data_IF_314769155298
#
_entry.id   IF_314769155298
#
_cell.length_a   1.000
_cell.length_b   1.000
_cell.length_c   1.000
_cell.angle_alpha   90.00
_cell.angle_beta   90.00
_cell.angle_gamma   90.00
#
_symmetry.space_group_name_H-M   'P 1'
#
loop_
_entity.id
_entity.type
_entity.pdbx_description
1 polymer ?
#
# COMPACT_ATOMS: atom_id res chain seq x y z
N UNK A 1 -12.38 11.77 -14.06
CA UNK A 1 -12.77 10.57 -12.99
C UNK A 1 -14.61 10.07 -13.69
N UNK A 2 -14.64 9.37 -13.73
CA UNK A 2 -15.79 8.83 -14.04
C UNK A 2 -16.22 8.87 -12.86
N UNK A 3 -18.18 9.29 -12.35
CA UNK A 3 -18.93 9.42 -11.84
C UNK A 3 -20.25 8.83 -12.02
N UNK A 4 -20.93 7.59 -10.90
CA UNK A 4 -21.83 7.26 -11.71
C UNK A 4 -23.61 8.17 -11.10
N UNK A 5 -22.84 9.31 -10.61
CA UNK A 5 -23.89 10.18 -9.99
C UNK A 5 -25.61 9.34 -9.18
N UNK A 6 -25.24 8.60 -8.48
CA UNK A 6 -26.20 7.46 -7.95
C UNK A 6 -25.59 7.15 -6.67
N UNK A 7 -26.43 6.96 -5.30
CA UNK A 7 -26.19 6.92 -4.15
C UNK A 7 -25.74 5.50 -3.69
N UNK A 8 -25.22 5.44 -2.49
CA UNK A 8 -24.75 3.81 -2.34
C UNK A 8 -25.49 2.68 -2.43
N UNK A 9 -26.59 2.90 -1.76
CA UNK A 9 -27.40 2.10 -1.69
C UNK A 9 -27.81 1.24 -2.84
N UNK A 10 -28.51 2.44 -3.19
CA UNK A 10 -29.11 2.22 -5.14
C UNK A 10 -27.93 1.18 -5.72
N UNK A 11 -26.75 1.52 -5.60
CA UNK A 11 -25.83 0.95 -6.68
C UNK A 11 -25.39 0.09 -5.80
N UNK A 12 -25.45 -0.78 -4.34
CA UNK A 12 -25.70 -1.99 -3.83
C UNK A 12 -26.63 -2.97 -4.47
N UNK A 13 -27.92 -2.24 -4.10
CA UNK A 13 -28.66 -3.20 -4.40
C UNK A 13 -28.30 -3.30 -6.24
N UNK A 14 -27.83 -2.88 -7.15
CA UNK A 14 -27.65 -3.28 -8.34
C UNK A 14 -26.34 -4.09 -8.39
N UNK A 15 -25.32 -4.03 -7.81
CA UNK A 15 -24.23 -5.15 -6.89
C UNK A 15 -24.63 -6.40 -6.97
N UNK A 16 -25.77 -6.93 -6.06
CA UNK A 16 -26.58 -7.23 -5.52
C UNK A 16 -27.07 -8.36 -6.47
N UNK A 17 -28.05 -7.65 -7.32
CA UNK A 17 -29.03 -7.89 -8.27
C UNK A 17 -28.05 -8.84 -9.77
N UNK A 18 -26.92 -8.37 -10.25
CA UNK A 18 -25.61 -8.47 -10.59
C UNK A 18 -24.92 -9.93 -10.43
N UNK A 19 -25.17 -10.37 -8.98
CA UNK A 19 -24.43 -11.18 -8.00
C UNK A 19 -22.95 -10.54 -7.86
N UNK A 20 -22.45 -9.32 -8.06
CA UNK A 20 -20.95 -8.74 -8.27
C UNK A 20 -20.68 -8.99 -6.85
N UNK A 21 -19.05 -8.57 -6.48
CA UNK A 21 -18.37 -8.40 -5.11
C UNK A 21 -18.31 -6.84 -5.22
N UNK A 22 -18.13 -5.84 -3.93
CA UNK A 22 -18.00 -5.11 -3.48
C UNK A 22 -17.05 -4.60 -2.58
N UNK A 23 -16.62 -4.06 -2.40
CA UNK A 23 -15.41 -3.18 -1.61
C UNK A 23 -15.21 -2.11 -1.65
N UNK A 24 -14.62 -1.31 -0.42
CA UNK A 24 -13.78 0.51 -0.73
C UNK A 24 -12.77 -0.15 -1.31
N UNK A 25 -12.28 0.52 -2.45
CA UNK A 25 -11.02 0.39 -3.10
C UNK A 25 -9.90 1.72 -2.17
N UNK A 26 -8.70 1.45 -2.11
CA UNK A 26 -7.50 1.88 -1.88
C UNK A 26 -8.37 3.31 -0.70
N UNK A 27 -8.54 2.76 0.64
CA UNK A 27 -9.16 3.00 1.38
C UNK A 27 -8.70 4.01 2.25
N UNK A 28 -6.89 3.96 2.42
CA UNK A 28 -6.22 5.05 3.06
C UNK A 28 -5.54 6.04 2.10
N UNK A 29 -6.01 6.59 1.40
CA UNK A 29 -5.64 7.48 0.11
C UNK A 29 -6.42 8.61 0.80
N UNK A 30 -5.31 9.74 0.62
CA UNK A 30 -5.68 11.02 1.24
C UNK A 30 -6.52 11.62 0.26
N UNK A 31 -7.34 11.34 -0.82
CA UNK A 31 -8.31 11.63 -2.23
C UNK A 31 -9.44 10.35 -2.28
N UNK A 32 -10.41 10.30 -2.33
CA UNK A 32 -11.58 9.38 -2.26
C UNK A 32 -10.98 7.74 -1.53
N UNK A 33 -10.00 8.07 -1.02
CA UNK A 33 -10.39 7.14 -0.12
C UNK A 33 -11.07 7.13 1.57
N UNK A 34 -11.77 5.95 1.65
CA UNK A 34 -12.76 6.59 2.95
C UNK A 34 -12.33 6.39 4.02
N UNK A 35 -11.03 6.08 4.47
CA UNK A 35 -10.77 6.46 5.74
C UNK A 35 -9.80 7.50 5.69
N UNK A 36 -9.12 8.16 4.24
CA UNK A 36 -8.60 8.59 4.25
C UNK A 36 -8.84 10.44 4.28
N UNK A 37 -10.24 10.52 3.59
CA UNK A 37 -11.10 12.03 4.25
C UNK A 37 -12.17 11.63 3.88
N UNK A 38 -12.92 10.54 4.28
CA UNK A 38 -14.60 10.48 4.37
C UNK A 38 -14.72 10.22 5.69
N UNK A 39 -14.39 9.23 6.35
CA UNK A 39 -14.98 9.15 7.65
C UNK A 39 -14.12 7.96 8.70
N UNK A 40 -14.74 8.34 9.97
CA UNK A 40 -13.95 7.55 11.11
C UNK A 40 -14.00 5.81 11.34
N UNK A 41 -15.46 5.78 10.85
CA UNK A 41 -15.63 4.32 10.97
C UNK A 41 -16.77 3.82 9.38
N UNK A 42 -16.51 2.75 9.24
CA UNK A 42 -17.01 2.02 7.50
C UNK A 42 -18.52 2.64 7.54
N UNK A 43 -19.38 1.99 8.94
CA UNK A 43 -20.65 2.55 8.54
C UNK A 43 -21.21 4.08 8.72
N UNK A 44 -20.16 4.87 9.15
CA UNK A 44 -20.57 6.35 9.00
C UNK A 44 -20.90 6.89 7.43
N UNK A 45 -20.45 6.03 6.61
CA UNK A 45 -20.46 5.79 4.86
C UNK A 45 -21.09 5.29 4.39
N UNK A 46 -20.71 3.96 4.51
CA UNK A 46 -21.57 2.84 3.78
C UNK A 46 -23.04 2.63 4.04
N UNK A 47 -23.99 2.08 3.98
CA UNK A 47 -25.36 1.28 4.32
C UNK A 47 -25.22 0.27 4.89
N UNK A 48 -24.04 -1.01 4.66
CA UNK A 48 -24.14 -1.46 5.11
C UNK A 48 -22.14 -2.55 5.39
N UNK A 49 -21.95 -3.00 5.88
CA UNK A 49 -20.47 -3.84 6.21
C UNK A 49 -20.06 -4.17 5.22
N UNK A 50 -18.68 -4.05 4.32
CA UNK A 50 -18.47 -5.11 3.55
C UNK A 50 -17.58 -6.36 3.56
N UNK A 51 -17.38 -6.97 2.91
CA UNK A 51 -16.83 -8.29 3.18
C UNK A 51 -15.23 -8.48 3.22
N UNK A 52 -14.41 -7.25 2.33
CA UNK A 52 -13.60 -6.79 1.92
C UNK A 52 -12.86 -5.51 1.81
N UNK A 53 -11.86 -5.00 2.07
CA UNK A 53 -11.33 -3.78 1.63
C UNK A 53 -9.95 -3.92 0.80
N UNK A 54 -9.68 -2.89 0.33
CA UNK A 54 -8.42 -2.64 -0.53
C UNK A 54 -7.65 -1.16 0.11
N UNK A 55 -6.52 -1.86 0.41
CA UNK A 55 -5.77 -1.20 1.42
C UNK A 55 -5.48 -0.28 0.83
N UNK A 56 -4.81 -0.22 -0.51
CA UNK A 56 -3.67 0.88 -1.70
C UNK A 56 -2.97 1.36 -1.13
N UNK A 57 -2.09 2.00 -1.99
CA UNK A 57 -0.48 2.25 -2.11
C UNK A 57 -0.10 3.12 -1.07
N UNK A 58 -1.18 3.28 0.29
CA UNK A 58 -0.62 4.31 1.29
C UNK A 58 -0.37 3.69 2.72
N UNK A 59 -1.06 2.46 2.90
CA UNK A 59 -0.79 1.73 3.92
C UNK A 59 -0.67 0.28 3.74
N UNK A 60 -0.47 -0.64 4.37
CA UNK A 60 -0.03 -1.73 4.88
C UNK A 60 -1.00 -2.41 5.67
N UNK A 61 -0.48 -4.02 5.99
CA UNK A 61 -1.88 -4.61 7.22
C UNK A 61 -1.59 -4.24 8.20
N UNK A 62 0.07 -3.52 8.94
CA UNK A 62 0.40 -2.80 10.30
C UNK A 62 -0.66 -1.87 10.69
N UNK A 63 -0.69 -0.84 9.23
CA UNK A 63 -1.58 0.42 9.48
C UNK A 63 -3.19 -0.42 9.72
N UNK A 64 -3.50 -0.87 8.57
CA UNK A 64 -4.90 -0.97 8.88
C UNK A 64 -4.98 -2.32 10.30
N UNK A 65 -4.64 -2.86 10.52
CA UNK A 65 -4.81 -3.64 12.10
C UNK A 65 -4.72 -2.60 13.10
N UNK A 66 -4.57 -1.50 12.95
CA UNK A 66 -4.35 -0.42 14.10
C UNK A 66 -5.86 0.52 14.44
N UNK A 67 -6.85 -0.75 13.29
CA UNK A 67 -8.61 0.23 13.08
C UNK A 67 -9.60 -0.86 13.28
N UNK A 68 -9.76 -1.59 14.78
CA UNK A 68 -10.55 -2.79 14.70
C UNK A 68 -11.75 -3.64 13.77
N UNK A 69 -12.01 -2.72 13.16
CA UNK A 69 -13.86 -2.68 12.27
C UNK A 69 -12.98 -3.72 11.48
N UNK A 70 -11.80 -3.24 11.21
CA UNK A 70 -11.32 -4.48 10.17
C UNK A 70 -10.49 -5.35 10.27
N UNK A 71 -11.03 -6.23 10.86
CA UNK A 71 -9.69 -7.71 11.52
C UNK A 71 -10.93 -8.79 10.75
N UNK A 72 -11.73 -8.43 10.88
CA UNK A 72 -12.84 -9.82 9.83
C UNK A 72 -13.47 -9.30 8.41
N UNK A 73 -12.25 -8.28 7.98
CA UNK A 73 -12.07 -8.14 6.61
C UNK A 73 -11.40 -8.92 5.79
N UNK A 74 -11.63 -9.61 4.74
CA UNK A 74 -10.69 -9.15 3.75
C UNK A 74 -9.80 -8.43 2.86
N UNK A 75 -8.70 -8.61 3.19
CA UNK A 75 -7.37 -7.18 3.08
C UNK A 75 -6.63 -7.61 1.34
N UNK A 76 -7.12 -6.45 0.62
CA UNK A 76 -6.35 -6.76 -0.67
C UNK A 76 -5.37 -5.45 -0.89
N UNK A 77 -4.28 -5.75 -1.51
CA UNK A 77 -3.10 -4.92 -2.31
C UNK A 77 -3.35 -4.92 -3.75
N UNK A 78 -3.83 -4.01 -4.42
CA UNK A 78 -4.24 -4.03 -5.49
C UNK A 78 -3.40 -2.36 -6.41
N UNK A 79 -3.03 -3.33 -7.90
CA UNK A 79 -2.06 -1.74 -8.20
C UNK A 79 -2.47 -0.12 -8.93
N UNK A 80 -3.96 -0.56 -8.60
CA UNK A 80 -4.66 0.38 -9.20
C UNK A 80 -3.93 1.60 -10.77
N UNK A 81 -3.74 0.10 -11.61
CA UNK A 81 -2.94 0.05 -12.92
C UNK A 81 -3.11 1.16 -13.51
N UNK A 82 -2.70 2.57 -13.84
CA UNK A 82 -3.05 3.24 -15.88
C UNK A 82 -1.95 3.36 -16.27
N UNK A 83 -1.49 2.87 -16.32
CA UNK A 83 -0.30 1.92 -17.48
C UNK A 83 0.42 0.87 -17.01
N UNK A 84 1.37 0.24 -18.13
CA UNK A 84 1.77 -1.28 -18.14
C UNK A 84 2.92 -1.28 -17.12
N UNK A 85 3.66 0.15 -16.61
CA UNK A 85 4.91 -0.11 -15.43
C UNK A 85 4.42 0.16 -14.36
N UNK A 86 2.77 -0.12 -14.22
CA UNK A 86 2.18 -0.06 -12.87
C UNK A 86 1.36 -1.29 -12.33
N UNK A 87 1.75 -1.99 -13.42
CA UNK A 87 0.47 -3.50 -13.49
C UNK A 87 1.67 -4.52 -12.23
N UNK A 88 0.86 -4.85 -11.21
CA UNK A 88 1.13 -6.14 -10.51
C UNK A 88 2.17 -4.84 -9.50
N UNK A 89 2.43 -3.49 -8.83
CA UNK A 89 3.16 -2.67 -8.11
C UNK A 89 2.80 -3.09 -6.91
N UNK A 90 1.06 -3.59 -6.65
CA UNK A 90 0.35 -4.26 -5.18
C UNK A 90 0.10 -5.31 -6.24
N UNK A 91 -0.34 -6.43 -5.24
CA UNK A 91 -0.79 -7.96 -6.00
C UNK A 91 -1.05 -8.70 -4.65
N UNK A 92 -2.07 -9.83 -4.70
CA UNK A 92 -2.51 -10.66 -3.75
C UNK A 92 -2.07 -11.85 -4.38
N UNK A 93 -1.24 -13.09 -3.20
CA UNK A 93 -1.81 -14.62 -3.59
C UNK A 93 -2.55 -14.90 -2.49
N UNK A 94 -3.66 -15.44 -3.22
CA UNK A 94 -4.57 -16.31 -2.76
C UNK A 94 -4.46 -17.78 -3.33
N UNK A 95 -4.75 -18.06 -2.15
CA UNK A 95 -5.80 -19.80 -1.85
C UNK A 95 -6.83 -19.66 -2.02
N UNK A 96 -7.35 -20.55 -3.36
CA UNK A 96 -8.62 -20.17 -3.66
C UNK A 96 -8.94 -21.93 -3.84
N UNK A 97 -10.35 -22.29 -3.94
CA UNK A 97 -10.82 -23.59 -3.88
C UNK A 97 -11.02 -23.86 -6.02
N UNK A 98 -10.58 -22.87 -6.12
CA UNK A 98 -11.05 -22.77 -8.01
C UNK A 98 -10.73 -21.42 -8.03
N UNK A 99 -10.24 -21.67 -9.34
CA UNK A 99 -9.67 -19.94 -9.89
C UNK A 99 -10.66 -19.50 -10.85
N UNK A 100 -12.24 -18.99 -10.88
CA UNK A 100 -12.97 -18.56 -10.82
C UNK A 100 -13.31 -17.28 -10.02
N UNK A 101 -14.86 -16.65 -10.53
CA UNK A 101 -15.41 -16.08 -9.86
C UNK A 101 -15.68 -16.51 -8.26
N UNK A 102 -16.70 -17.75 -8.68
CA UNK A 102 -16.97 -18.26 -7.37
C UNK A 102 -16.32 -18.68 -6.46
N UNK A 103 -14.83 -19.64 -6.84
CA UNK A 103 -13.93 -19.31 -6.00
C UNK A 103 -13.19 -17.41 -4.96
N UNK A 104 -13.27 -16.53 -5.54
CA UNK A 104 -13.42 -15.41 -4.67
C UNK A 104 -14.40 -15.08 -4.24
N UNK A 105 -15.84 -15.39 -4.61
CA UNK A 105 -16.82 -15.15 -3.39
C UNK A 105 -16.71 -15.96 -2.19
N UNK A 106 -16.04 -16.94 -2.46
CA UNK A 106 -16.12 -17.75 -1.57
C UNK A 106 -15.15 -17.78 -0.57
N UNK A 107 -13.84 -17.55 -1.04
CA UNK A 107 -13.07 -15.99 -0.70
C UNK A 107 -13.51 -15.33 0.81
N UNK A 108 -14.07 -14.45 0.07
CA UNK A 108 -14.92 -13.65 0.65
C UNK A 108 -15.86 -13.67 1.99
N UNK A 109 -16.59 -14.34 1.63
CA UNK A 109 -17.61 -15.39 2.47
C UNK A 109 -17.19 -15.95 3.34
N UNK A 110 -15.75 -15.77 3.73
CA UNK A 110 -14.79 -17.06 4.67
C UNK A 110 -15.40 -18.50 4.93
N UNK A 111 -16.20 -18.30 3.57
CA UNK A 111 -16.26 -20.39 3.41
C UNK A 111 -15.08 -21.32 3.51
N UNK A 112 -14.62 -21.00 2.05
CA UNK A 112 -12.74 -21.74 1.77
C UNK A 112 -12.21 -20.72 1.03
N UNK A 113 -10.64 -21.30 1.07
CA UNK A 113 -9.89 -20.17 0.50
C UNK A 113 -9.23 -19.28 1.98
N UNK A 114 -7.94 -18.28 1.29
CA UNK A 114 -7.44 -17.25 1.97
C UNK A 114 -6.21 -16.28 1.30
N UNK A 115 -6.45 -15.25 2.08
CA UNK A 115 -5.04 -14.43 1.45
C UNK A 115 -3.57 -14.92 1.88
N UNK A 116 -2.98 -15.78 1.37
CA UNK A 116 -1.67 -15.82 1.86
C UNK A 116 -0.39 -15.35 2.04
N UNK A 117 -0.92 -14.22 1.08
CA UNK A 117 0.26 -12.69 1.19
C UNK A 117 -0.43 -11.73 0.53
N UNK A 118 -0.07 -10.54 0.81
CA UNK A 118 -0.24 -9.23 0.08
C UNK A 118 1.29 -9.01 -0.31
N UNK A 119 1.39 -8.32 -1.49
CA UNK A 119 2.17 -7.97 -1.89
C UNK A 119 1.88 -6.38 -2.16
N UNK A 120 2.81 -5.30 -1.71
CA UNK A 120 3.22 -4.08 -2.20
C UNK A 120 3.61 -3.15 -1.27
N UNK A 121 4.12 -1.91 -1.62
CA UNK A 121 4.63 -1.05 -1.62
C UNK A 121 4.80 -0.37 -0.12
N UNK A 122 6.27 -0.45 0.20
CA UNK A 122 6.23 0.54 1.88
C UNK A 122 5.40 1.78 1.85
N UNK A 123 5.22 1.80 2.54
CA UNK A 123 3.64 2.57 2.56
C UNK A 123 4.88 4.44 2.80
N UNK A 124 6.14 4.68 3.65
CA UNK A 124 6.46 5.39 3.78
C UNK A 124 7.75 6.00 2.05
N UNK A 125 7.22 5.64 1.31
CA UNK A 125 7.41 6.38 0.18
C UNK A 125 6.62 6.81 -0.87
N UNK A 126 5.17 6.28 -0.07
CA UNK A 126 4.00 7.12 -0.61
C UNK A 126 4.24 9.04 -0.09
N UNK A 127 4.20 9.74 -1.82
CA UNK A 127 4.30 11.14 -1.36
C UNK A 127 3.59 11.95 -0.56
N UNK A 128 2.31 11.18 0.37
CA UNK A 128 1.39 12.08 1.41
C UNK A 128 1.50 10.87 2.84
N UNK A 129 2.73 10.36 2.69
CA UNK A 129 2.44 9.43 4.09
C UNK A 129 2.90 9.91 5.21
N UNK A 130 3.93 11.03 5.43
CA UNK A 130 4.08 12.17 6.66
C UNK A 130 3.13 13.12 6.72
N UNK A 131 2.57 14.11 7.69
CA UNK A 131 2.23 15.96 6.92
C UNK A 131 3.52 16.41 7.22
N UNK A 132 3.16 17.12 6.78
CA UNK A 132 3.86 18.70 6.12
C UNK A 132 3.91 19.74 6.11
N UNK A 133 4.78 20.53 6.68
CA UNK A 133 4.18 21.89 7.34
C UNK A 133 4.95 23.30 6.09
N UNK A 134 3.28 23.64 5.34
CA UNK A 134 3.46 24.60 4.42
C UNK A 134 4.58 25.90 4.44
N UNK A 135 4.40 26.09 6.13
CA UNK A 135 5.55 27.42 6.48
C UNK A 135 7.21 27.11 6.60
N UNK A 136 7.04 25.99 7.14
CA UNK A 136 8.76 24.82 7.26
C UNK A 136 9.42 24.70 6.44
N UNK A 137 8.22 24.31 4.91
CA UNK A 137 8.32 23.24 3.68
C UNK A 137 9.41 22.51 4.11
N UNK A 138 8.69 21.37 5.08
CA UNK A 138 9.07 20.05 5.77
C UNK A 138 8.46 19.30 6.50
N UNK A 139 8.67 17.67 5.84
CA UNK A 139 8.16 16.89 6.53
C UNK A 139 8.06 17.22 8.00
N UNK A 140 7.02 17.13 8.71
CA UNK A 140 6.95 17.07 10.31
C UNK A 140 7.80 15.43 10.96
N UNK A 141 8.47 16.00 11.80
CA UNK A 141 9.35 15.09 12.56
C UNK A 141 8.84 14.87 14.05
N UNK A 142 7.47 14.15 14.51
CA UNK A 142 7.56 14.72 15.47
C UNK A 142 6.33 13.01 15.70
N UNK A 143 6.16 12.67 17.05
CA UNK A 143 5.51 11.75 16.90
C UNK A 143 3.51 11.75 16.99
N UNK A 144 2.92 11.29 15.78
CA UNK A 144 1.46 11.37 15.30
C UNK A 144 0.64 11.74 15.93
N UNK A 145 -0.51 11.74 16.16
CA UNK A 145 -1.17 12.47 15.04
C UNK A 145 -0.82 14.22 15.44
N UNK A 146 -0.61 15.16 14.43
CA UNK A 146 -1.05 16.43 14.50
C UNK A 146 -1.98 17.43 13.90
N UNK A 147 -2.29 18.58 14.25
CA UNK A 147 -2.99 19.45 13.39
C UNK A 147 -2.38 20.67 13.46
N UNK A 148 -1.39 20.80 13.68
CA UNK A 148 -0.05 22.09 14.30
C UNK A 148 1.47 21.53 13.87
N UNK A 149 1.99 22.20 12.98
CA UNK A 149 3.47 22.23 13.07
C UNK A 149 4.34 22.51 14.58
N UNK A 150 5.15 21.76 14.81
CA UNK A 150 5.55 21.85 16.11
C UNK A 150 6.92 22.87 16.36
N UNK A 151 7.19 22.86 14.94
CA UNK A 151 8.56 23.63 14.99
C UNK A 151 8.34 24.92 15.09
N UNK A 152 6.83 25.43 14.27
CA UNK A 152 6.39 27.00 14.29
C UNK A 152 4.95 27.38 14.46
N UNK A 153 4.58 26.03 14.93
CA UNK A 153 3.24 26.53 15.45
C UNK A 153 1.85 26.12 14.76
N UNK A 154 2.07 26.71 13.34
CA UNK A 154 1.39 26.95 12.50
C UNK A 154 0.53 25.89 12.25
N UNK A 155 -0.84 25.99 11.52
CA UNK A 155 -2.01 25.14 11.53
C UNK A 155 -2.05 24.85 10.00
N UNK A 156 -1.05 25.48 8.90
CA UNK A 156 -0.86 25.45 8.19
C UNK A 156 -0.14 24.06 7.60
N UNK A 157 -0.72 22.86 7.50
CA UNK A 157 -0.22 21.73 7.64
C UNK A 157 -1.06 21.16 5.92
N UNK A 158 -0.47 20.03 5.66
CA UNK A 158 -0.58 19.17 4.50
C UNK A 158 -0.87 17.41 5.16
N UNK A 159 -2.34 17.15 5.95
CA UNK A 159 -2.17 16.13 6.73
C UNK A 159 -1.41 14.50 5.53
N UNK A 160 -0.79 13.93 6.35
CA UNK A 160 -0.32 12.62 6.19
C UNK A 160 -1.26 11.04 6.19
N UNK A 161 -0.89 10.91 5.50
CA UNK A 161 -2.05 9.13 5.39
C UNK A 161 -1.81 8.69 6.80
N UNK A 162 -0.25 8.26 6.92
CA UNK A 162 -0.18 7.70 8.55
C UNK A 162 -0.30 8.49 9.92
N UNK A 163 -0.88 10.16 9.63
CA UNK A 163 -1.32 11.07 10.68
C UNK A 163 -2.51 10.92 10.75
N UNK A 164 -3.61 10.51 9.30
CA UNK A 164 -4.90 10.54 9.23
C UNK A 164 -5.10 9.01 9.97
N UNK A 165 -4.69 7.93 9.79
CA UNK A 165 -4.43 6.40 10.25
C UNK A 165 -4.35 6.52 11.73
N UNK A 166 -3.86 7.17 12.06
CA UNK A 166 -3.47 6.89 13.66
C UNK A 166 -4.14 7.80 14.79
N UNK A 167 -4.90 8.78 14.14
CA UNK A 167 -6.18 9.14 14.62
C UNK A 167 -7.65 9.05 14.21
N UNK A 168 -7.64 7.79 13.82
CA UNK A 168 -9.07 7.02 14.13
C UNK A 168 -8.73 5.48 14.12
N UNK A 169 -7.27 5.36 14.79
CA UNK A 169 -7.07 3.65 15.26
C UNK A 169 -7.45 4.09 16.62
N UNK A 170 -7.83 2.53 16.90
CA UNK A 170 -8.54 2.48 18.35
C UNK A 170 -7.32 1.64 18.62
N UNK A 171 -6.27 0.57 18.33
CA UNK A 171 -5.69 -0.06 18.73
C UNK A 171 -4.00 1.12 18.92
N UNK A 172 -3.03 0.77 19.76
CA UNK A 172 -1.29 0.82 19.23
C UNK A 172 -0.97 0.38 17.98
N UNK A 173 -0.80 1.12 16.63
CA UNK A 173 0.20 0.55 15.75
C UNK A 173 1.00 0.24 15.79
N UNK A 174 1.31 -1.06 15.53
CA UNK A 174 2.71 -2.19 15.88
C UNK A 174 3.85 -1.57 14.50
N UNK A 175 5.22 -1.19 15.11
CA UNK A 175 5.94 -1.04 13.86
C UNK A 175 7.19 -2.48 12.95
N UNK A 176 6.46 -3.73 13.92
CA UNK A 176 6.86 -4.76 13.20
C UNK A 176 6.04 -5.02 11.80
N UNK A 177 6.84 -5.03 10.80
CA UNK A 177 6.48 -5.88 9.97
C UNK A 177 5.36 -7.01 9.78
N UNK A 178 3.79 -7.15 8.65
CA UNK A 178 2.98 -7.58 8.89
C UNK A 178 3.90 -9.18 8.45
N UNK A 179 4.10 -10.14 8.71
CA UNK A 179 4.84 -11.19 7.63
C UNK A 179 3.73 -11.63 6.72
N UNK A 180 2.19 -11.78 6.95
CA UNK A 180 1.81 -11.55 5.54
C UNK A 180 1.71 -10.42 4.90
N UNK A 181 2.54 -9.55 4.77
CA UNK A 181 2.85 -7.93 3.46
C UNK A 181 3.94 -8.50 3.31
N UNK A 182 4.23 -8.76 2.09
CA UNK A 182 5.61 -8.97 1.53
C UNK A 182 5.82 -7.47 0.81
N UNK A 183 6.95 -6.74 1.45
CA UNK A 183 7.02 -5.20 0.26
C UNK A 183 8.05 -5.43 -0.39
N UNK A 184 7.77 -4.43 -1.88
CA UNK A 184 8.27 -4.84 -3.03
C UNK A 184 8.45 -3.17 -3.61
N UNK A 185 9.58 -2.95 -3.86
CA UNK A 185 10.07 -1.65 -4.25
C UNK A 185 10.53 -1.88 -5.82
N UNK A 186 9.59 -1.67 -6.50
CA UNK A 186 10.21 -1.49 -8.04
C UNK A 186 11.21 -0.94 -8.31
N UNK A 187 12.11 -1.72 -9.21
CA UNK A 187 13.18 -1.38 -9.71
C UNK A 187 14.07 -0.19 -9.47
N UNK A 188 13.21 0.71 -10.63
CA UNK A 188 13.47 2.05 -10.78
C UNK A 188 13.48 2.74 -9.75
N UNK A 189 12.87 1.85 -8.39
CA UNK A 189 12.80 3.56 -7.21
C UNK A 189 13.88 2.73 -6.12
N UNK A 190 14.97 1.47 -6.78
CA UNK A 190 16.29 1.76 -5.64
C UNK A 190 17.30 2.59 -6.21
N UNK A 191 17.91 3.09 -5.17
CA UNK A 191 19.48 4.05 -5.93
C UNK A 191 20.54 3.15 -6.44
N UNK A 192 20.92 3.64 -7.38
CA UNK A 192 22.21 3.19 -8.46
C UNK A 192 21.68 2.14 -9.81
N UNK A 193 19.91 2.09 -9.64
CA UNK A 193 19.42 1.43 -10.82
C UNK A 193 18.94 2.09 -11.67
N UNK A 194 19.58 2.38 -12.55
CA UNK A 194 19.36 2.84 -13.82
C UNK A 194 18.39 1.91 -15.00
N UNK A 195 17.87 2.61 -16.04
CA UNK A 195 17.40 2.08 -17.11
C UNK A 195 18.19 0.90 -17.78
N UNK A 196 19.21 0.99 -18.18
CA UNK A 196 20.94 0.66 -18.66
C UNK A 196 20.60 -0.86 -18.17
N UNK A 197 20.52 -0.66 -16.19
CA UNK A 197 20.74 -1.89 -15.57
C UNK A 197 19.51 -2.73 -15.75
N UNK A 198 17.90 -1.96 -15.14
CA UNK A 198 16.93 -2.55 -15.41
C UNK A 198 16.94 -3.96 -16.79
N UNK A 199 16.75 -3.28 -17.73
CA UNK A 199 17.04 -3.88 -18.76
C UNK A 199 18.12 -5.58 -18.96
N UNK A 200 19.11 -5.27 -18.45
CA UNK A 200 20.26 -6.20 -18.49
C UNK A 200 19.47 -7.29 -17.28
N UNK A 201 18.69 -6.83 -16.15
CA UNK A 201 18.06 -7.94 -15.18
C UNK A 201 17.22 -8.64 -15.95
N UNK A 202 16.46 -7.48 -16.54
CA UNK A 202 15.30 -8.70 -17.17
C UNK A 202 15.42 -9.23 -18.50
N UNK A 203 16.64 -8.98 -19.35
CA UNK A 203 17.04 -9.83 -20.33
C UNK A 203 17.86 -11.08 -19.89
N UNK A 204 17.82 -11.00 -18.20
CA UNK A 204 18.69 -12.32 -17.83
C UNK A 204 18.14 -13.47 -17.33
N UNK A 205 17.13 -12.62 -16.14
CA UNK A 205 16.34 -13.09 -15.67
C UNK A 205 14.52 -12.84 -15.95
N UNK A 206 14.53 -12.26 -16.81
CA UNK A 206 12.79 -11.92 -17.44
C UNK A 206 11.76 -11.10 -16.69
N UNK A 207 10.93 -11.34 -15.78
CA UNK A 207 10.07 -10.17 -14.86
C UNK A 207 10.96 -9.73 -13.70
N UNK A 208 10.43 -8.58 -13.64
CA UNK A 208 10.56 -7.55 -12.27
C UNK A 208 10.19 -8.58 -11.26
N UNK A 209 9.12 -9.07 -11.09
CA UNK A 209 9.07 -9.77 -10.16
C UNK A 209 9.73 -11.29 -9.72
N UNK A 210 9.72 -11.95 -10.75
CA UNK A 210 11.34 -12.61 -10.58
C UNK A 210 12.39 -12.17 -9.83
N UNK A 211 13.11 -11.20 -10.77
CA UNK A 211 14.11 -10.46 -9.75
C UNK A 211 13.86 -9.80 -8.26
N UNK A 212 12.60 -9.55 -8.22
CA UNK A 212 12.31 -9.33 -6.80
C UNK A 212 12.02 -10.30 -5.86
N UNK A 213 11.48 -10.95 -6.36
CA UNK A 213 11.36 -12.35 -5.17
C UNK A 213 12.19 -13.22 -4.93
N UNK A 214 12.75 -13.91 -6.15
CA UNK A 214 12.95 -15.34 -6.55
C UNK A 214 14.82 -15.14 -6.99
N UNK A 215 15.39 -14.54 -7.72
CA UNK A 215 16.54 -14.16 -8.14
C UNK A 215 17.53 -14.49 -6.96
N UNK A 216 18.73 -15.30 -7.26
CA UNK A 216 19.88 -15.41 -6.07
C UNK A 216 20.52 -14.56 -5.71
N UNK A 217 20.96 -13.98 -4.65
CA UNK A 217 22.17 -13.32 -4.26
C UNK A 217 23.39 -13.36 -5.17
N UNK A 218 23.98 -14.23 -5.61
CA UNK A 218 24.76 -15.00 -6.24
C UNK A 218 24.34 -14.01 -8.18
N UNK A 219 23.56 -14.54 -8.44
CA UNK A 219 23.06 -14.12 -9.97
C UNK A 219 22.80 -12.82 -9.79
N UNK A 220 22.04 -12.14 -9.22
CA UNK A 220 21.97 -10.91 -8.72
C UNK A 220 23.40 -9.71 -8.84
N UNK A 221 24.53 -10.48 -8.07
CA UNK A 221 25.57 -9.87 -7.73
C UNK A 221 26.44 -10.03 -9.06
N UNK A 222 26.34 -10.87 -9.73
CA UNK A 222 26.55 -10.88 -11.20
C UNK A 222 26.39 -9.99 -12.45
N UNK A 223 25.16 -9.79 -12.25
CA UNK A 223 25.00 -8.77 -13.46
C UNK A 223 24.95 -7.14 -12.84
N UNK A 224 24.52 -7.04 -11.87
CA UNK A 224 24.17 -6.14 -10.76
C UNK A 224 25.52 -5.41 -10.10
N UNK A 225 25.66 -6.14 -8.99
CA UNK A 225 27.00 -5.77 -8.56
C UNK A 225 26.45 -5.97 -7.32
N UNK A 226 27.32 -6.32 -6.26
CA UNK A 226 26.90 -6.21 -4.78
C UNK A 226 26.13 -5.58 -4.35
N UNK A 227 26.40 -3.88 -4.75
CA UNK A 227 25.64 -2.82 -3.74
C UNK A 227 23.90 -3.26 -4.40
N UNK A 228 23.78 -3.25 -5.68
CA UNK A 228 21.96 -3.36 -6.26
C UNK A 228 21.75 -4.76 -5.33
N UNK A 229 22.21 -5.82 -5.22
CA UNK A 229 21.78 -6.56 -4.75
C UNK A 229 22.03 -6.75 -3.52
N UNK A 230 22.58 -6.26 -2.47
CA UNK A 230 21.86 -5.71 -1.03
C UNK A 230 20.83 -5.15 -1.17
N UNK A 231 20.65 -4.16 -2.10
CA UNK A 231 19.34 -3.45 -1.88
C UNK A 231 18.33 -4.52 -2.26
N UNK A 232 18.08 -4.78 -2.95
CA UNK A 232 17.09 -6.36 -3.38
C UNK A 232 16.91 -6.79 -2.21
N UNK A 233 17.96 -7.80 -1.88
CA UNK A 233 17.81 -8.88 -0.88
C UNK A 233 17.32 -8.25 0.41
N UNK A 234 17.75 -6.61 0.39
CA UNK A 234 17.16 -5.91 1.85
C UNK A 234 15.74 -5.39 1.92
N UNK A 235 15.24 -5.83 0.52
CA UNK A 235 13.67 -5.14 0.25
C UNK A 235 13.25 -6.42 0.11
N UNK A 236 13.39 -7.30 -0.03
CA UNK A 236 12.70 -8.76 0.06
C UNK A 236 12.02 -9.04 1.93
N UNK A 237 13.28 -8.52 2.82
CA UNK A 237 13.40 -8.31 4.14
C UNK A 237 12.33 -7.65 4.83
N UNK A 238 11.93 -6.30 3.97
CA UNK A 238 11.46 -5.41 4.68
C UNK A 238 12.43 -4.11 5.55
N UNK A 239 13.95 -4.57 5.22
CA UNK A 239 14.65 -4.11 6.08
C UNK A 239 15.16 -2.56 5.30
N UNK A 240 14.78 -1.82 4.06
CA UNK A 240 15.02 -0.63 3.15
C UNK A 240 14.83 0.22 3.86
N UNK A 241 15.88 1.31 4.34
CA UNK A 241 16.17 2.34 5.07
C UNK A 241 15.58 3.13 4.27
N UNK A 242 14.22 4.20 4.82
CA UNK A 242 13.07 4.68 3.58
C UNK A 242 13.16 6.30 4.24
N UNK A 243 13.74 7.32 3.60
CA UNK A 243 13.21 8.73 4.23
C UNK A 243 11.61 9.01 3.61
N UNK A 244 10.81 8.69 4.37
CA UNK A 244 9.50 9.07 4.35
C UNK A 244 9.06 10.20 3.19
N UNK A 245 8.34 10.08 2.30
CA UNK A 245 7.57 11.30 1.63
C UNK A 245 6.52 12.02 2.50
N UNK A 246 5.70 13.03 2.12
CA UNK A 246 4.93 14.17 2.48
C UNK A 246 4.88 15.02 1.59
N UNK A 247 3.93 15.55 1.77
CA UNK A 247 3.30 17.67 0.97
C UNK A 247 2.92 17.30 -0.49
N UNK A 248 3.47 15.90 -0.96
CA UNK A 248 3.45 15.78 -2.56
C UNK A 248 4.91 15.49 -3.08
N UNK A 249 5.60 14.73 -2.05
CA UNK A 249 6.81 14.52 -2.30
C UNK A 249 6.84 12.80 -1.94
N UNK A 250 7.15 12.40 -2.96
CA UNK A 250 7.75 10.76 -2.94
C UNK A 250 8.72 10.57 -1.77
N UNK A 251 8.68 9.50 -0.86
CA UNK A 251 9.97 9.11 -0.18
C UNK A 251 11.04 8.22 -1.01
N UNK A 252 11.81 8.09 -0.58
CA UNK A 252 12.64 7.22 -0.90
C UNK A 252 13.57 6.29 -0.11
N UNK A 253 14.15 5.32 -1.15
CA UNK A 253 15.14 4.41 -0.54
C UNK A 253 16.60 5.03 0.05
N UNK A 254 17.19 4.92 0.69
CA UNK A 254 18.43 5.56 0.95
C UNK A 254 19.26 4.80 1.08
N UNK A 255 20.19 5.08 0.41
CA UNK A 255 21.27 4.37 -0.04
C UNK A 255 22.81 4.55 1.20
N UNK A 256 22.53 3.18 2.25
CA UNK A 256 23.30 3.25 3.48
C UNK A 256 24.33 2.19 3.42
N UNK A 257 24.74 2.05 1.86
CA UNK A 257 26.33 1.29 1.66
C UNK A 257 26.58 1.98 0.89
N UNK A 258 26.92 3.17 1.56
CA UNK A 258 28.25 3.95 1.03
C UNK A 258 29.56 3.87 1.50
#
# INVERSE_FOLDING_TARGET
SQKAHINVATWLEAVKAGDGIWFPAHAFTPHKGIYGNCCSGLLDALPEFPLAIEMGLSADRQMARSISELDGLVLFSNSDAHSLPNIAREYNLLEVSENSFLGLKNLLLQKEGRVVANYGLPPPIGKYHRTYCLVCEKVVEAPPPFLHCPSCGSSKVIRGVFDRLLSIADRKHNTEPDPLYIYQIPLRNLPGVGPKLIQRLLGEFGTELNILHHVSAEDLNRVAGQKVSSLILSSRQGKCAIKPGGGGVYGKVVDILS
#
